data_IF_664067273068
#
_entry.id   IF_664067273068
#
_cell.length_a   1.000
_cell.length_b   1.000
_cell.length_c   1.000
_cell.angle_alpha   90.00
_cell.angle_beta   90.00
_cell.angle_gamma   90.00
#
_symmetry.space_group_name_H-M   'P 1'
#
loop_
_entity.id
_entity.type
_entity.pdbx_description
1 polymer ?
#
# COMPACT_ATOMS: atom_id res chain seq x y z
N UNK A 1 17.97 -16.02 -57.71
CA UNK A 1 18.47 -16.32 -56.69
C UNK A 1 17.35 -16.47 -55.27
N UNK A 2 17.32 -17.22 -55.29
CA UNK A 2 16.42 -18.08 -54.78
C UNK A 2 16.52 -18.09 -52.73
N UNK A 3 15.95 -17.63 -51.79
CA UNK A 3 16.34 -17.56 -50.49
C UNK A 3 15.84 -18.82 -50.34
N UNK A 4 16.75 -20.26 -49.62
CA UNK A 4 16.27 -21.18 -49.41
C UNK A 4 15.25 -21.10 -47.59
N UNK A 5 13.96 -21.40 -48.03
CA UNK A 5 12.68 -21.40 -46.86
C UNK A 5 13.76 -22.28 -46.03
N UNK A 6 14.36 -21.81 -44.93
CA UNK A 6 14.47 -22.83 -43.36
C UNK A 6 13.04 -22.92 -43.23
N UNK A 7 13.11 -24.23 -43.03
CA UNK A 7 11.94 -25.39 -42.65
C UNK A 7 11.96 -24.86 -40.99
N UNK A 8 10.41 -23.74 -40.77
CA UNK A 8 10.05 -23.64 -39.04
C UNK A 8 9.97 -24.42 -38.18
N UNK A 9 11.61 -24.88 -38.08
CA UNK A 9 12.40 -25.50 -37.14
C UNK A 9 11.20 -25.85 -35.83
N UNK A 10 10.61 -27.46 -35.45
CA UNK A 10 9.66 -27.79 -34.34
C UNK A 10 10.76 -27.51 -33.20
N UNK A 11 9.96 -26.52 -32.22
CA UNK A 11 10.15 -26.31 -31.05
C UNK A 11 10.05 -27.76 -30.46
N UNK A 12 11.05 -28.28 -29.68
CA UNK A 12 11.41 -29.41 -29.00
C UNK A 12 10.02 -29.64 -28.28
N UNK A 13 9.03 -29.93 -28.37
CA UNK A 13 7.54 -30.68 -27.52
C UNK A 13 7.84 -30.56 -26.18
N UNK A 14 9.09 -31.61 -25.59
CA UNK A 14 10.00 -31.31 -24.11
C UNK A 14 9.93 -29.55 -24.26
N UNK A 15 10.31 -28.83 -24.69
CA UNK A 15 10.61 -27.54 -23.76
C UNK A 15 10.01 -26.84 -23.55
N UNK A 16 8.35 -26.96 -24.51
CA UNK A 16 7.03 -26.46 -24.39
C UNK A 16 6.46 -26.76 -22.56
N UNK A 17 6.37 -28.41 -22.65
CA UNK A 17 6.11 -28.79 -21.78
C UNK A 17 6.70 -28.30 -20.35
N UNK A 18 7.85 -28.14 -19.97
CA UNK A 18 8.63 -27.59 -18.80
C UNK A 18 8.61 -26.02 -18.95
N UNK A 19 8.56 -25.29 -19.54
CA UNK A 19 8.28 -23.82 -19.71
C UNK A 19 6.50 -23.46 -18.99
N UNK A 20 5.89 -24.67 -19.42
CA UNK A 20 3.74 -24.29 -18.68
C UNK A 20 3.94 -24.95 -17.65
N UNK A 21 5.14 -26.16 -17.40
CA UNK A 21 5.35 -26.92 -16.06
C UNK A 21 5.87 -25.42 -14.63
N UNK A 22 6.86 -24.74 -15.37
CA UNK A 22 7.56 -23.45 -14.61
C UNK A 22 6.48 -22.27 -14.84
N UNK A 23 5.87 -22.35 -15.64
CA UNK A 23 4.86 -20.87 -15.36
C UNK A 23 3.57 -21.09 -14.50
N UNK A 24 3.09 -22.45 -14.53
CA UNK A 24 2.15 -23.33 -13.77
C UNK A 24 2.64 -22.84 -12.15
N UNK A 25 4.06 -23.53 -11.58
CA UNK A 25 4.63 -23.68 -10.67
C UNK A 25 4.53 -21.55 -9.98
N UNK A 26 5.23 -20.98 -10.93
CA UNK A 26 5.27 -19.66 -10.56
C UNK A 26 3.87 -19.11 -10.02
N UNK A 27 2.77 -19.26 -11.39
CA UNK A 27 1.29 -18.84 -10.48
C UNK A 27 0.78 -19.30 -9.64
N UNK A 28 1.01 -20.49 -8.73
CA UNK A 28 0.28 -21.23 -7.89
C UNK A 28 1.44 -20.65 -6.22
N UNK A 29 2.60 -20.15 -6.67
CA UNK A 29 3.49 -19.38 -5.59
C UNK A 29 2.87 -17.93 -5.61
N UNK A 30 2.21 -17.37 -6.78
CA UNK A 30 1.98 -15.86 -6.61
C UNK A 30 0.35 -15.65 -5.80
N UNK A 31 -0.71 -16.91 -6.30
CA UNK A 31 -1.87 -17.39 -6.14
C UNK A 31 -1.85 -17.24 -4.47
N UNK A 32 -1.02 -18.18 -3.92
CA UNK A 32 -0.61 -18.38 -2.51
C UNK A 32 -0.58 -16.70 -1.48
N UNK A 33 0.50 -16.08 -2.35
CA UNK A 33 1.33 -15.08 -1.94
C UNK A 33 0.11 -14.06 -2.04
N UNK A 34 -0.85 -13.85 -3.00
CA UNK A 34 -2.08 -13.52 -2.89
C UNK A 34 -3.13 -12.84 -2.02
N UNK A 35 -2.86 -14.81 -1.41
CA UNK A 35 -4.54 -14.72 -0.66
C UNK A 35 -3.61 -14.75 0.69
N UNK A 36 -2.51 -14.78 0.72
CA UNK A 36 -2.30 -14.24 1.98
C UNK A 36 -1.72 -13.63 2.44
N UNK A 37 -1.30 -12.48 1.47
CA UNK A 37 -1.50 -10.81 1.62
C UNK A 37 -2.76 -10.07 1.75
N UNK A 38 -3.62 -10.81 0.92
CA UNK A 38 -5.06 -10.67 0.97
C UNK A 38 -6.07 -11.05 2.60
N UNK A 39 -5.48 -11.77 3.29
CA UNK A 39 -5.86 -11.90 4.76
C UNK A 39 -5.16 -10.82 5.02
N UNK A 40 -4.06 -10.66 5.33
CA UNK A 40 -3.70 -9.39 6.31
C UNK A 40 -4.27 -8.72 5.75
N UNK A 41 -4.07 -8.01 4.71
CA UNK A 41 -5.15 -6.73 4.84
C UNK A 41 -6.59 -6.47 4.85
N UNK A 42 -7.37 -7.56 5.14
CA UNK A 42 -8.45 -7.48 5.79
C UNK A 42 -8.78 -7.15 7.02
N UNK A 43 -7.55 -7.02 7.66
CA UNK A 43 -7.52 -6.73 9.18
C UNK A 43 -7.15 -4.97 9.01
N UNK A 44 -6.48 -4.57 8.23
CA UNK A 44 -6.09 -3.26 7.78
C UNK A 44 -6.89 -2.64 7.42
N UNK A 45 -7.96 -2.81 6.25
CA UNK A 45 -9.15 -2.64 5.67
C UNK A 45 -9.96 -2.19 6.51
N UNK A 46 -10.52 -3.50 7.92
CA UNK A 46 -11.26 -3.05 8.43
C UNK A 46 -11.34 -2.29 9.05
N UNK A 47 -9.95 -1.71 9.83
CA UNK A 47 -9.39 -0.31 10.42
C UNK A 47 -9.82 0.60 9.42
N UNK A 48 -9.08 0.73 8.30
CA UNK A 48 -9.31 2.29 7.06
C UNK A 48 -10.76 2.11 7.05
N UNK A 49 -11.94 1.29 7.20
CA UNK A 49 -12.91 1.24 6.62
C UNK A 49 -13.74 1.83 8.15
N UNK A 50 -13.66 1.77 9.33
CA UNK A 50 -13.59 2.59 10.31
C UNK A 50 -13.06 3.82 10.71
N UNK A 51 -11.94 4.54 10.25
CA UNK A 51 -11.62 5.63 10.00
C UNK A 51 -12.33 6.60 8.96
N UNK A 52 -12.53 6.02 7.78
CA UNK A 52 -13.24 5.98 6.72
C UNK A 52 -14.80 6.55 7.17
N UNK A 53 -15.72 5.60 7.58
CA UNK A 53 -16.75 6.07 8.38
C UNK A 53 -16.68 7.17 9.52
N UNK A 54 -15.78 7.27 10.20
CA UNK A 54 -15.65 8.29 11.22
C UNK A 54 -15.75 9.65 10.69
N UNK A 55 -14.71 9.54 10.08
CA UNK A 55 -13.94 10.90 9.68
C UNK A 55 -14.29 11.42 8.16
N UNK A 56 -15.07 10.67 7.45
CA UNK A 56 -15.71 10.94 5.83
C UNK A 56 -17.34 11.05 6.01
N UNK A 57 -17.80 9.71 6.46
CA UNK A 57 -19.32 9.08 6.29
C UNK A 57 -20.08 10.36 7.48
N UNK A 58 -19.69 9.56 8.83
CA UNK A 58 -20.30 10.20 9.53
C UNK A 58 -20.37 11.78 9.51
N UNK A 59 -19.58 12.61 9.24
CA UNK A 59 -19.40 13.82 9.56
C UNK A 59 -20.55 14.62 8.56
N UNK A 60 -20.88 14.13 7.11
CA UNK A 60 -21.52 14.11 6.15
C UNK A 60 -22.75 14.30 6.47
N UNK A 61 -22.72 13.02 6.72
CA UNK A 61 -24.42 12.64 7.43
C UNK A 61 -24.93 13.64 8.01
N UNK A 62 -24.04 13.96 9.39
CA UNK A 62 -24.48 14.91 10.13
C UNK A 62 -24.72 16.18 10.00
N UNK A 63 -24.09 16.78 8.99
CA UNK A 63 -24.31 18.20 8.61
C UNK A 63 -25.25 18.14 7.57
N UNK A 64 -26.19 16.69 6.83
CA UNK A 64 -27.03 16.66 6.23
C UNK A 64 -28.26 16.69 6.64
N UNK A 65 -28.15 15.86 7.90
CA UNK A 65 -29.39 15.89 9.21
C UNK A 65 -29.76 17.32 9.40
N UNK A 66 -28.66 17.84 9.99
CA UNK A 66 -28.47 19.30 10.33
C UNK A 66 -29.40 20.36 9.49
N UNK A 67 -28.96 20.18 8.65
CA UNK A 67 -29.78 20.79 7.07
C UNK A 67 -30.98 20.73 6.98
N UNK A 68 -31.12 19.38 7.15
CA UNK A 68 -32.63 18.30 7.19
C UNK A 68 -34.00 19.68 8.39
N UNK A 69 -32.67 19.27 9.91
CA UNK A 69 -33.98 19.51 10.92
C UNK A 69 -33.92 21.12 10.74
N UNK A 70 -33.32 22.04 10.22
CA UNK A 70 -33.73 23.46 10.23
C UNK A 70 -34.07 23.66 9.27
N UNK A 71 -34.34 23.14 7.76
CA UNK A 71 -35.59 23.18 7.00
C UNK A 71 -36.86 22.87 7.45
N UNK A 72 -36.88 22.05 8.27
CA UNK A 72 -38.14 21.87 8.84
C UNK A 72 -38.47 22.33 9.99
N UNK A 73 -37.75 23.28 10.14
CA UNK A 73 -38.27 24.16 11.27
C UNK A 73 -37.83 23.81 13.07
N UNK A 74 -37.17 22.15 13.20
CA UNK A 74 -36.79 21.86 14.25
C UNK A 74 -35.84 22.32 15.01
N UNK A 75 -34.76 23.09 14.54
CA UNK A 75 -33.67 23.81 14.73
C UNK A 75 -33.39 25.43 13.99
N UNK A 76 -33.09 25.67 15.41
CA UNK A 76 -32.99 27.58 14.75
C UNK A 76 -32.01 27.68 13.59
N UNK A 77 -32.09 28.70 12.77
CA UNK A 77 -31.05 29.09 11.62
C UNK A 77 -29.62 29.20 11.93
N UNK A 78 -29.46 29.91 12.82
CA UNK A 78 -27.67 29.82 13.55
C UNK A 78 -27.30 28.77 13.89
N UNK A 79 -27.49 27.23 13.33
CA UNK A 79 -26.63 26.18 13.44
C UNK A 79 -25.79 25.92 11.92
N UNK A 80 -26.70 26.90 11.14
CA UNK A 80 -25.63 27.02 9.97
C UNK A 80 -24.50 27.58 10.00
N UNK A 81 -23.99 28.30 11.06
CA UNK A 81 -22.67 28.49 11.26
C UNK A 81 -21.86 27.85 11.83
N UNK A 82 -22.41 26.87 12.25
CA UNK A 82 -21.43 25.82 13.26
C UNK A 82 -21.12 24.58 12.14
N UNK A 83 -21.79 24.54 10.96
CA UNK A 83 -21.29 22.90 10.14
C UNK A 83 -20.36 23.17 10.18
N UNK A 84 -18.60 23.90 10.04
CA UNK A 84 -17.81 24.10 10.04
C UNK A 84 -16.95 23.12 10.98
N UNK A 85 -17.40 23.34 12.59
CA UNK A 85 -17.00 22.90 13.34
C UNK A 85 -17.83 21.35 14.03
N UNK A 86 -18.77 21.38 13.48
CA UNK A 86 -19.62 19.66 13.29
C UNK A 86 -18.56 18.94 12.45
N UNK A 87 -18.25 18.98 11.29
CA UNK A 87 -17.39 18.42 10.11
C UNK A 87 -15.89 18.28 10.83
N UNK A 88 -14.98 19.16 11.78
CA UNK A 88 -14.06 19.18 12.76
C UNK A 88 -14.07 17.99 13.85
N UNK A 89 -15.39 18.51 14.28
CA UNK A 89 -15.21 17.31 15.89
C UNK A 89 -15.54 15.87 15.44
N UNK A 90 -15.73 15.51 14.15
CA UNK A 90 -15.35 13.77 14.02
C UNK A 90 -13.74 13.41 14.11
N UNK A 91 -13.06 13.43 12.45
CA UNK A 91 -11.59 13.49 13.21
C UNK A 91 -11.48 14.08 14.57
N UNK A 92 -11.40 14.34 15.21
CA UNK A 92 -10.95 15.45 16.45
C UNK A 92 -11.46 13.88 17.18
N UNK A 93 -12.66 13.74 18.09
CA UNK A 93 -12.81 13.07 19.02
C UNK A 93 -12.71 10.83 18.36
N UNK A 94 -12.05 11.23 16.72
CA UNK A 94 -11.70 9.44 16.59
C UNK A 94 -10.46 9.58 16.73
N UNK A 95 -9.61 10.98 16.56
CA UNK A 95 -8.26 10.89 17.04
C UNK A 95 -8.17 11.00 18.72
N UNK A 96 -8.93 11.41 19.34
CA UNK A 96 -9.07 11.38 20.68
C UNK A 96 -9.16 9.36 21.24
N UNK A 97 -10.19 9.22 20.36
CA UNK A 97 -10.70 7.51 21.20
C UNK A 97 -9.66 6.90 20.28
N UNK A 98 -8.90 6.72 19.35
CA UNK A 98 -7.76 6.19 18.79
C UNK A 98 -6.46 5.97 19.31
N UNK A 99 -6.07 7.64 19.76
CA UNK A 99 -4.90 7.19 20.78
C UNK A 99 -5.55 7.41 21.73
N UNK A 100 -6.75 7.46 22.80
CA UNK A 100 -7.02 7.35 23.60
C UNK A 100 -6.92 5.42 24.15
N UNK A 101 -7.74 4.54 23.09
CA UNK A 101 -8.14 2.97 23.03
C UNK A 101 -6.56 2.40 22.82
N UNK A 102 -5.53 3.00 22.03
CA UNK A 102 -4.45 1.91 21.06
C UNK A 102 -3.28 2.40 22.13
N UNK A 103 -2.87 4.05 22.60
CA UNK A 103 -1.55 4.12 22.90
C UNK A 103 -1.56 4.69 24.28
N UNK A 104 -3.00 4.96 25.08
CA UNK A 104 -3.07 5.14 26.47
C UNK A 104 -2.69 3.69 27.16
N UNK A 105 -3.52 2.72 26.45
CA UNK A 105 -3.64 1.40 26.90
C UNK A 105 -1.82 0.67 26.60
N UNK A 106 -1.21 1.12 25.55
CA UNK A 106 0.25 0.79 25.46
C UNK A 106 1.62 1.41 26.32
N UNK A 107 0.30 2.70 26.30
CA UNK A 107 2.51 3.56 26.98
C UNK A 107 2.69 3.07 28.31
N UNK A 108 1.56 2.38 29.09
CA UNK A 108 1.87 2.15 30.52
C UNK A 108 3.04 1.16 30.46
N UNK A 109 3.16 0.19 29.39
CA UNK A 109 3.07 -1.11 29.31
C UNK A 109 4.44 -1.05 28.37
N UNK A 110 4.87 -0.08 27.53
CA UNK A 110 5.82 0.79 27.02
C UNK A 110 6.90 1.34 28.57
N UNK A 111 6.13 1.93 28.99
CA UNK A 111 7.35 2.71 30.36
C UNK A 111 7.95 1.44 31.17
N UNK A 112 6.70 0.47 31.60
CA UNK A 112 7.41 -0.43 32.24
C UNK A 112 8.24 -1.49 31.77
N UNK A 113 8.24 -1.62 30.53
CA UNK A 113 9.06 -3.22 29.73
C UNK A 113 10.44 -2.63 28.87
N UNK A 114 10.04 -0.89 28.50
CA UNK A 114 10.94 0.14 28.01
C UNK A 114 10.94 -0.49 26.55
N UNK A 115 11.40 0.76 25.89
CA UNK A 115 11.53 0.70 24.46
C UNK A 115 11.89 -0.41 24.14
N UNK A 116 12.79 -1.32 24.48
CA UNK A 116 13.14 -2.64 24.03
C UNK A 116 12.36 -3.88 24.36
N UNK A 117 10.93 -3.74 25.23
CA UNK A 117 10.47 -4.66 25.00
C UNK A 117 9.25 -4.81 23.94
N UNK A 118 9.14 -3.57 23.40
CA UNK A 118 8.27 -3.06 21.84
C UNK A 118 8.82 -3.80 21.09
N UNK A 119 10.34 -3.68 20.43
CA UNK A 119 10.79 -4.44 19.66
C UNK A 119 10.91 -5.54 19.50
N UNK A 120 11.04 -6.32 20.87
CA UNK A 120 11.24 -7.70 21.26
C UNK A 120 9.43 -8.52 20.87
N UNK A 121 8.84 -7.52 21.64
CA UNK A 121 7.15 -7.64 20.91
C UNK A 121 6.85 -7.98 19.22
N UNK A 122 7.38 -6.91 18.83
CA UNK A 122 7.06 -6.79 17.78
C UNK A 122 8.03 -7.60 16.44
N UNK A 123 9.39 -8.43 17.31
CA UNK A 123 9.87 -9.80 16.38
C UNK A 123 9.52 -10.97 17.05
N UNK A 124 8.97 -10.91 18.04
CA UNK A 124 7.90 -12.04 18.21
C UNK A 124 7.16 -12.43 17.40
N UNK A 125 6.22 -11.35 17.16
CA UNK A 125 4.87 -11.29 16.14
C UNK A 125 5.62 -11.89 14.72
N UNK A 126 6.45 -11.19 14.39
CA UNK A 126 7.38 -11.21 13.22
C UNK A 126 7.40 -12.94 13.20
N UNK A 127 8.20 -13.70 14.17
CA UNK A 127 8.37 -14.74 14.35
C UNK A 127 7.41 -15.98 14.37
N UNK A 128 6.39 -15.38 14.70
CA UNK A 128 5.23 -16.22 15.07
C UNK A 128 4.57 -16.20 13.58
N UNK A 129 4.77 -14.91 12.63
CA UNK A 129 3.96 -14.84 11.46
C UNK A 129 5.13 -15.88 10.55
N UNK A 130 6.03 -15.88 10.60
CA UNK A 130 6.78 -16.76 10.04
C UNK A 130 6.54 -17.85 9.60
N UNK A 131 6.66 -18.53 10.83
CA UNK A 131 6.27 -20.05 11.28
C UNK A 131 5.13 -20.25 10.84
N UNK A 132 3.83 -19.52 11.14
CA UNK A 132 2.84 -19.91 10.10
C UNK A 132 2.90 -19.79 8.48
N UNK A 133 3.22 -19.04 8.00
CA UNK A 133 3.62 -18.76 6.55
C UNK A 133 4.45 -20.10 6.07
N UNK A 134 5.60 -19.80 6.98
CA UNK A 134 6.27 -21.22 6.13
C UNK A 134 5.72 -22.71 6.36
N UNK A 135 5.22 -22.85 7.44
CA UNK A 135 4.23 -23.91 7.44
C UNK A 135 3.19 -24.08 6.23
N UNK A 136 2.10 -22.84 5.88
CA UNK A 136 1.17 -22.71 4.76
C UNK A 136 2.33 -22.94 3.65
N UNK A 137 2.77 -22.36 3.40
CA UNK A 137 3.84 -22.82 1.87
C UNK A 137 4.54 -24.15 1.54
N UNK A 138 4.96 -25.00 3.03
CA UNK A 138 4.99 -26.51 2.85
C UNK A 138 3.81 -27.27 2.39
N UNK A 139 2.97 -26.74 3.26
CA UNK A 139 1.82 -27.48 2.99
C UNK A 139 1.08 -27.25 1.38
N UNK A 140 1.07 -26.16 1.04
CA UNK A 140 0.06 -25.78 -0.19
C UNK A 140 1.10 -26.01 -1.23
N UNK A 141 2.54 -25.52 -1.04
CA UNK A 141 3.27 -25.61 -2.42
C UNK A 141 4.63 -26.75 -2.42
N UNK A 142 4.05 -27.77 -2.93
CA UNK A 142 4.49 -29.05 -3.19
C UNK A 142 5.56 -29.04 -3.83
N UNK A 143 6.45 -28.20 -4.01
CA UNK A 143 7.84 -27.68 -5.28
C UNK A 143 8.94 -28.93 -4.99
N UNK A 144 9.48 -29.15 -5.79
CA UNK A 144 10.51 -29.43 -5.73
C UNK A 144 11.71 -28.69 -5.76
N UNK A 145 12.85 -28.93 -5.30
CA UNK A 145 14.52 -28.49 -4.67
C UNK A 145 14.91 -26.82 -6.10
N UNK A 146 14.57 -27.50 -7.36
CA UNK A 146 14.47 -26.93 -8.78
C UNK A 146 13.11 -25.96 -9.27
N UNK A 147 12.48 -26.48 -8.86
CA UNK A 147 11.31 -25.11 -8.84
C UNK A 147 11.36 -24.55 -8.01
N UNK A 148 11.69 -24.40 -6.56
CA UNK A 148 11.94 -23.34 -5.42
C UNK A 148 13.08 -22.73 -5.91
N UNK A 149 14.11 -23.13 -6.69
CA UNK A 149 15.35 -22.21 -6.86
C UNK A 149 14.76 -20.97 -8.06
N UNK A 150 13.87 -21.78 -8.98
CA UNK A 150 13.55 -21.21 -10.05
C UNK A 150 12.30 -19.94 -9.67
N UNK A 151 11.48 -20.56 -9.10
CA UNK A 151 10.59 -19.43 -8.57
C UNK A 151 11.13 -18.12 -7.64
N UNK A 152 12.27 -18.38 -7.00
CA UNK A 152 12.70 -17.23 -5.75
C UNK A 152 13.75 -16.58 -6.81
N UNK A 153 14.13 -16.89 -7.71
CA UNK A 153 15.18 -16.06 -8.56
C UNK A 153 14.11 -15.46 -9.43
N UNK A 154 12.98 -15.69 -9.75
CA UNK A 154 11.55 -15.14 -10.77
C UNK A 154 11.29 -13.85 -9.81
N UNK A 155 10.93 -14.02 -8.24
CA UNK A 155 10.43 -13.55 -7.39
C UNK A 155 11.61 -12.80 -7.16
N UNK A 156 12.40 -12.57 -7.15
CA UNK A 156 13.67 -11.56 -7.10
C UNK A 156 13.57 -10.37 -8.04
N UNK A 157 13.63 -11.30 -9.38
CA UNK A 157 13.77 -10.28 -11.06
C UNK A 157 12.25 -9.74 -10.50
N UNK A 158 11.59 -10.08 -10.13
CA UNK A 158 10.03 -8.89 -10.29
C UNK A 158 10.30 -8.03 -8.96
N UNK A 159 10.42 -8.55 -8.09
CA UNK A 159 10.58 -7.46 -7.06
C UNK A 159 11.68 -6.37 -6.80
N UNK A 160 12.62 -6.28 -7.85
CA UNK A 160 13.35 -5.70 -8.73
C UNK A 160 12.80 -4.31 -9.52
N UNK A 161 12.38 -5.10 -10.28
CA UNK A 161 11.49 -4.56 -11.63
C UNK A 161 10.21 -3.74 -10.73
N UNK A 162 9.86 -3.96 -10.01
CA UNK A 162 8.69 -3.40 -8.78
C UNK A 162 9.15 -2.26 -8.23
N UNK A 163 10.50 -2.49 -7.47
CA UNK A 163 10.94 -1.16 -6.71
C UNK A 163 11.39 -0.10 -7.85
N UNK A 164 11.93 -0.38 -9.13
CA UNK A 164 12.33 0.95 -10.19
C UNK A 164 10.84 1.13 -10.70
N UNK A 165 10.02 0.41 -11.18
CA UNK A 165 8.63 1.02 -11.37
C UNK A 165 8.17 1.42 -10.17
N UNK A 166 8.23 1.28 -8.85
CA UNK A 166 8.09 2.66 -8.00
C UNK A 166 8.39 3.91 -7.86
N UNK A 167 10.13 3.82 -8.07
CA UNK A 167 10.29 5.13 -8.31
C UNK A 167 10.06 5.85 -9.44
N UNK A 168 9.73 5.21 -10.64
CA UNK A 168 9.17 5.80 -11.42
C UNK A 168 7.79 6.50 -11.31
N UNK A 169 6.87 5.69 -11.00
CA UNK A 169 5.68 5.98 -10.46
C UNK A 169 5.10 6.58 -9.56
N UNK A 170 6.35 7.01 -8.85
CA UNK A 170 6.50 8.38 -7.25
C UNK A 170 6.82 9.36 -7.93
N UNK A 171 7.63 9.78 -8.96
CA UNK A 171 8.51 10.27 -9.60
C UNK A 171 7.30 11.31 -11.30
N UNK A 172 6.46 10.26 -11.52
CA UNK A 172 5.20 10.62 -12.12
C UNK A 172 4.51 11.46 -11.31
N UNK A 173 3.53 10.69 -10.60
CA UNK A 173 2.98 11.08 -9.70
C UNK A 173 3.34 12.36 -9.07
N UNK A 174 4.93 12.56 -8.77
CA UNK A 174 4.87 13.70 -8.39
C UNK A 174 5.18 14.98 -9.23
N UNK A 175 5.56 14.58 -10.61
CA UNK A 175 5.32 16.03 -11.90
C UNK A 175 4.08 15.87 -12.15
N UNK A 176 3.14 14.95 -12.07
CA UNK A 176 1.71 15.66 -12.43
C UNK A 176 0.90 16.51 -11.82
N UNK A 177 1.36 15.69 -10.25
CA UNK A 177 0.55 16.88 -9.13
C UNK A 177 1.32 18.33 -9.28
N UNK A 178 2.51 18.57 -9.44
CA UNK A 178 3.05 19.81 -9.98
C UNK A 178 2.37 20.18 -10.98
N UNK A 179 2.07 19.44 -12.12
CA UNK A 179 1.05 20.11 -13.29
C UNK A 179 -0.14 20.89 -12.92
N UNK A 180 -0.66 20.00 -11.96
CA UNK A 180 -1.80 20.23 -11.80
C UNK A 180 -1.91 21.46 -10.55
N UNK A 181 -1.09 21.50 -9.82
CA UNK A 181 -1.24 22.80 -8.67
C UNK A 181 -0.80 24.51 -9.48
N UNK A 182 0.49 24.06 -10.43
CA UNK A 182 0.63 25.07 -11.93
C UNK A 182 -0.49 25.61 -12.02
N UNK A 183 -1.18 24.35 -12.68
CA UNK A 183 -2.59 24.74 -13.40
C UNK A 183 -3.78 25.18 -12.65
N UNK A 184 -3.54 24.57 -11.48
CA UNK A 184 -4.73 25.70 -10.66
C UNK A 184 -4.57 26.79 -10.07
N UNK A 185 -3.58 27.56 -10.20
CA UNK A 185 -2.88 28.72 -9.91
C UNK A 185 -3.15 29.36 -11.17
N UNK A 186 -2.95 29.19 -12.15
CA UNK A 186 -3.37 29.28 -13.23
C UNK A 186 -4.33 29.87 -13.39
N UNK A 187 -5.58 29.15 -13.31
CA UNK A 187 -7.35 29.46 -13.49
C UNK A 187 -7.56 30.07 -12.27
N UNK A 188 -6.86 30.35 -11.28
CA UNK A 188 -7.26 31.22 -10.22
C UNK A 188 -7.28 32.78 -10.42
N UNK A 189 -5.75 33.33 -11.44
CA UNK A 189 -4.76 34.25 -11.03
C UNK A 189 -5.81 34.70 -12.68
N UNK A 190 -6.24 36.06 -13.09
CA UNK A 190 -6.59 36.26 -14.29
C UNK A 190 -5.87 36.85 -15.03
N UNK A 191 -4.72 36.80 -14.84
CA UNK A 191 -3.49 37.36 -15.75
C UNK A 191 -2.91 36.30 -16.40
N UNK A 192 -2.67 36.48 -17.20
CA UNK A 192 -1.89 36.04 -18.72
C UNK A 192 -1.24 34.93 -18.50
N UNK A 193 -1.30 33.65 -18.90
CA UNK A 193 -0.73 32.54 -19.23
C UNK A 193 0.61 32.96 -19.69
N UNK A 194 1.96 32.86 -18.93
CA UNK A 194 3.31 32.85 -19.41
C UNK A 194 3.53 31.76 -18.53
N UNK A 195 4.01 30.40 -19.47
CA UNK A 195 5.28 29.32 -18.85
C UNK A 195 6.09 29.96 -18.33
N UNK A 196 6.07 31.00 -17.22
CA UNK A 196 7.97 31.26 -16.69
C UNK A 196 7.80 30.19 -15.84
N UNK A 197 9.11 30.16 -15.60
CA UNK A 197 9.94 28.71 -14.78
C UNK A 197 9.57 29.52 -13.44
N UNK A 198 8.37 28.39 -12.83
CA UNK A 198 7.84 29.08 -10.88
C UNK A 198 8.87 30.44 -10.61
N UNK A 199 8.57 30.97 -10.54
CA UNK A 199 9.02 32.36 -9.57
C UNK A 199 9.24 31.94 -7.86
N UNK A 200 10.19 31.58 -7.28
CA UNK A 200 10.16 30.61 -5.81
C UNK A 200 9.73 31.13 -5.27
N UNK A 201 8.91 32.52 -5.30
CA UNK A 201 8.57 33.81 -4.33
C UNK A 201 6.89 33.85 -3.89
N UNK A 202 6.35 33.54 -4.64
CA UNK A 202 5.32 33.52 -5.30
C UNK A 202 4.51 31.74 -4.76
N UNK A 203 4.73 30.92 -4.70
CA UNK A 203 4.29 29.62 -4.06
C UNK A 203 4.17 29.63 -2.93
N UNK A 204 2.69 29.38 -2.35
CA UNK A 204 2.36 29.51 -0.79
C UNK A 204 3.05 28.12 -0.10
N UNK A 205 4.00 28.56 1.02
CA UNK A 205 4.69 27.54 1.52
C UNK A 205 3.50 25.92 1.86
N UNK A 206 2.35 26.40 2.24
CA UNK A 206 1.35 25.22 2.19
C UNK A 206 1.44 24.47 1.08
N UNK A 207 1.35 24.44 -0.17
CA UNK A 207 1.98 23.69 -1.71
C UNK A 207 2.96 23.10 -1.56
N UNK A 208 3.96 23.36 -1.38
CA UNK A 208 5.09 22.90 -1.56
C UNK A 208 4.98 21.25 0.40
N UNK A 209 4.42 21.83 1.05
CA UNK A 209 4.17 21.11 2.25
C UNK A 209 3.55 19.75 1.52
N UNK A 210 2.20 20.06 0.76
CA UNK A 210 1.64 19.07 0.50
C UNK A 210 2.08 18.42 -0.51
N UNK A 211 2.56 18.64 -1.94
CA UNK A 211 3.67 17.76 -2.46
C UNK A 211 4.44 17.23 -2.28
N UNK A 212 5.16 17.64 -1.22
CA UNK A 212 6.35 16.86 -0.04
C UNK A 212 5.39 15.28 0.84
N UNK A 213 4.27 15.80 1.16
CA UNK A 213 3.56 14.74 1.83
C UNK A 213 2.84 14.03 1.31
N UNK A 214 2.73 14.33 0.17
CA UNK A 214 1.78 13.13 -1.06
C UNK A 214 3.07 12.47 -1.78
N UNK A 215 4.25 12.99 -1.90
CA UNK A 215 5.22 12.17 -2.97
C UNK A 215 5.78 11.30 -1.61
N UNK A 216 5.79 11.78 -0.25
CA UNK A 216 5.93 10.87 0.49
C UNK A 216 4.87 9.74 1.24
N UNK A 217 3.77 10.18 1.37
CA UNK A 217 2.60 8.74 1.48
C UNK A 217 2.87 8.06 -0.09
N UNK A 218 2.50 8.43 -1.06
CA UNK A 218 3.15 7.17 -2.24
C UNK A 218 3.94 6.59 -1.82
N UNK A 219 5.48 7.18 -1.97
CA UNK A 219 6.66 6.72 -1.82
C UNK A 219 6.44 5.39 -0.61
N UNK A 220 5.91 5.45 0.53
CA UNK A 220 5.61 4.63 1.61
C UNK A 220 5.12 3.04 1.14
N UNK A 221 3.65 3.81 1.03
CA UNK A 221 2.67 3.09 0.32
C UNK A 221 3.29 2.19 -0.87
N UNK A 222 4.27 2.54 -1.73
CA UNK A 222 5.04 1.54 -2.39
C UNK A 222 5.83 0.78 -1.44
N UNK A 223 6.72 1.13 -1.11
CA UNK A 223 7.74 0.15 0.01
C UNK A 223 7.25 -0.79 0.79
N UNK A 224 6.30 -0.41 1.26
CA UNK A 224 4.73 -1.67 1.99
C UNK A 224 5.01 -2.99 1.63
N UNK A 225 4.42 -2.96 -0.11
CA UNK A 225 4.31 -3.73 -0.82
C UNK A 225 5.66 -4.56 -1.30
N UNK A 226 6.99 -4.01 -1.80
CA UNK A 226 8.23 -4.57 -1.91
C UNK A 226 8.70 -4.99 0.20
N UNK A 227 8.35 -4.09 0.81
CA UNK A 227 8.40 -5.56 2.15
C UNK A 227 8.09 -5.88 2.31
N UNK A 228 7.37 -6.14 1.93
CA UNK A 228 6.16 -7.65 2.06
C UNK A 228 6.33 -8.77 1.64
N UNK A 229 6.46 -8.46 -0.23
CA UNK A 229 7.16 -9.31 -1.25
C UNK A 229 8.35 -9.98 -0.71
N UNK A 230 9.25 -9.40 -0.13
CA UNK A 230 10.84 -9.89 0.62
C UNK A 230 10.37 -10.42 1.60
N UNK A 231 9.50 -10.20 2.47
CA UNK A 231 9.52 -11.11 3.92
C UNK A 231 9.03 -12.68 3.36
N UNK A 232 8.09 -12.89 2.51
CA UNK A 232 7.48 -13.94 1.26
C UNK A 232 8.48 -14.25 1.41
N UNK A 233 9.86 -13.91 0.44
CA UNK A 233 10.81 -14.73 -0.34
C UNK A 233 12.16 -15.08 0.63
N UNK A 234 12.00 -14.22 1.64
CA UNK A 234 12.44 -15.47 2.86
C UNK A 234 12.02 -16.15 3.36
N UNK A 235 10.73 -16.41 3.57
CA UNK A 235 10.43 -17.46 3.93
C UNK A 235 10.64 -18.81 2.57
N UNK A 236 10.36 -18.17 1.72
CA UNK A 236 10.38 -19.64 0.57
C UNK A 236 11.42 -20.05 0.73
N UNK A 237 12.73 -19.18 1.14
CA UNK A 237 14.47 -19.35 1.42
C UNK A 237 14.30 -20.27 2.09
N UNK A 238 13.66 -19.94 3.48
CA UNK A 238 13.77 -20.98 4.66
C UNK A 238 13.12 -22.17 4.29
N UNK A 239 11.94 -22.70 3.57
CA UNK A 239 11.22 -23.50 3.48
C UNK A 239 12.48 -24.38 2.57
N UNK A 240 12.93 -23.91 1.22
CA UNK A 240 14.11 -24.45 0.60
C UNK A 240 15.16 -25.16 1.46
N UNK A 241 15.53 -24.38 1.90
CA UNK A 241 16.46 -25.09 3.36
C UNK A 241 15.94 -26.12 3.76
N UNK A 242 14.99 -26.41 4.75
CA UNK A 242 14.24 -27.32 5.20
C UNK A 242 14.14 -28.48 4.20
N UNK A 243 14.08 -28.38 3.29
CA UNK A 243 14.11 -29.78 1.78
C UNK A 243 15.44 -30.43 2.04
N UNK A 244 15.11 -31.55 2.19
CA UNK A 244 16.25 -32.78 1.94
C UNK A 244 16.96 -32.83 0.76
N UNK A 245 18.29 -32.61 0.92
CA UNK A 245 19.02 -32.80 -0.09
C UNK A 245 19.07 -33.72 -1.03
N UNK A 246 18.48 -34.03 -1.91
CA UNK A 246 18.08 -35.24 -3.06
C UNK A 246 19.42 -36.04 -3.57
#
# INVERSE_FOLDING_TARGET
MSQPSVPLNSVPAAGVALQERRRSVYRRYLEFVQTAHQKDRLDVNRRMRSVFVWCFLAPVVAVALVILMVNFGVLPRVFRSYQDWILLVFPVLYSLYFLGSQVLSSVPDAFRKGGFGMTLGQAAREADWRIEVCSAMERELAFNGDDWQWVMANAEEDLERMQMRNRHLTALAGAVFFLIMNGIDSLTNDSSFTVVAADPTSTTSSEWIGLALFLLLLYLSGQQSVQTLRRFLSCARLVQRQLPKA
#
